data_IF_316213404318
#
_entry.id   IF_316213404318
#
_cell.length_a   1.000
_cell.length_b   1.000
_cell.length_c   1.000
_cell.angle_alpha   90.00
_cell.angle_beta   90.00
_cell.angle_gamma   90.00
#
_symmetry.space_group_name_H-M   'P 1'
#
loop_
_entity.id
_entity.type
_entity.pdbx_description
1 polymer ?
#
# COMPACT_ATOMS: atom_id res chain seq x y z
N UNK A 1 1.01 8.52 6.56
CA UNK A 1 1.09 7.20 6.40
C UNK A 1 2.03 6.36 5.93
N UNK A 2 3.38 5.37 6.07
CA UNK A 2 4.75 5.36 5.24
C UNK A 2 4.34 4.21 4.14
N UNK A 3 2.84 3.45 4.30
CA UNK A 3 3.08 2.98 3.13
C UNK A 3 1.93 3.68 1.98
N UNK A 4 2.79 3.82 1.25
CA UNK A 4 2.22 4.96 -0.06
C UNK A 4 2.14 3.83 -1.15
N UNK A 5 1.71 4.40 -2.25
CA UNK A 5 1.86 4.07 -3.52
C UNK A 5 2.96 3.21 -4.55
N UNK A 6 4.03 4.36 -4.19
CA UNK A 6 5.12 3.42 -4.84
C UNK A 6 5.63 2.67 -3.96
N UNK A 7 5.76 2.18 -2.68
CA UNK A 7 5.64 1.34 -1.99
C UNK A 7 5.06 0.05 -2.11
N UNK A 8 3.28 0.03 -2.44
CA UNK A 8 2.72 -0.60 -2.58
C UNK A 8 2.91 -1.24 -4.36
N UNK A 9 3.70 -0.57 -4.74
CA UNK A 9 4.19 -0.67 -6.74
C UNK A 9 5.42 -1.53 -5.90
N UNK A 10 6.28 -1.89 -5.28
CA UNK A 10 7.07 -2.91 -4.68
C UNK A 10 6.66 -4.03 -4.59
N UNK A 11 5.64 -4.04 -3.57
CA UNK A 11 4.60 -5.13 -2.77
C UNK A 11 4.42 -6.05 -4.19
N UNK A 12 3.58 -5.06 -5.15
CA UNK A 12 3.05 -5.45 -6.44
C UNK A 12 3.92 -6.53 -6.72
N UNK A 13 5.49 -6.11 -7.34
CA UNK A 13 6.10 -6.87 -7.89
C UNK A 13 6.40 -8.06 -7.06
N UNK A 14 6.69 -8.13 -5.59
CA UNK A 14 7.30 -9.16 -4.54
C UNK A 14 6.00 -10.23 -5.25
N UNK A 15 4.58 -9.40 -4.56
CA UNK A 15 3.53 -10.33 -5.12
C UNK A 15 3.45 -11.38 -6.20
N UNK A 16 3.90 -10.73 -7.50
CA UNK A 16 3.93 -11.02 -8.63
C UNK A 16 5.05 -12.26 -8.95
N UNK A 17 5.97 -11.94 -8.62
CA UNK A 17 7.29 -12.85 -8.50
C UNK A 17 6.94 -14.35 -8.12
N UNK A 18 6.33 -13.92 -6.37
CA UNK A 18 5.96 -15.38 -5.27
C UNK A 18 4.49 -15.93 -5.90
N UNK A 19 3.82 -15.22 -5.61
CA UNK A 19 2.55 -15.87 -6.11
C UNK A 19 1.39 -15.63 -7.56
N UNK A 20 2.16 -15.76 -8.29
CA UNK A 20 1.24 -15.65 -9.81
C UNK A 20 1.52 -17.36 -10.21
N UNK A 21 0.49 -17.55 -10.70
CA UNK A 21 -0.02 -18.62 -11.19
C UNK A 21 -0.28 -19.46 -9.47
N UNK A 22 -0.37 -19.25 -8.55
CA UNK A 22 -0.72 -19.78 -7.47
C UNK A 22 -2.34 -20.07 -7.04
N UNK A 23 -2.82 -21.17 -6.56
CA UNK A 23 -4.11 -21.03 -5.92
C UNK A 23 -4.05 -20.98 -4.92
N UNK A 24 -5.19 -20.30 -4.48
CA UNK A 24 -6.04 -20.06 -3.13
C UNK A 24 -6.19 -21.57 -2.42
N UNK A 25 -5.62 -21.94 -1.42
CA UNK A 25 -5.68 -23.46 -0.48
C UNK A 25 -6.96 -23.24 0.37
N UNK A 26 -6.63 -22.14 0.93
CA UNK A 26 -7.36 -21.36 2.30
C UNK A 26 -7.60 -20.20 2.36
N UNK A 27 -8.53 -19.44 3.43
CA UNK A 27 -9.41 -17.91 3.41
C UNK A 27 -9.02 -18.24 4.78
N UNK A 28 -8.96 -17.44 5.00
CA UNK A 28 -9.13 -16.63 6.80
C UNK A 28 -9.43 -15.59 7.01
N UNK A 29 -10.65 -15.35 8.11
CA UNK A 29 -10.55 -13.98 8.59
C UNK A 29 -10.89 -14.00 10.37
N UNK A 30 -8.97 -13.81 10.42
CA UNK A 30 -8.59 -13.74 12.11
C UNK A 30 -9.07 -12.45 12.89
N UNK A 31 -9.27 -11.65 12.09
CA UNK A 31 -10.24 -10.38 12.76
C UNK A 31 -11.31 -9.83 11.97
N UNK A 32 -12.01 -8.90 12.75
CA UNK A 32 -12.98 -8.13 11.97
C UNK A 32 -12.83 -7.76 10.45
N UNK A 33 -11.39 -6.64 10.63
CA UNK A 33 -10.47 -6.01 9.52
C UNK A 33 -9.50 -6.41 9.37
N UNK A 34 -9.27 -8.19 9.06
CA UNK A 34 -7.92 -8.71 8.93
C UNK A 34 -8.49 -9.96 7.60
N UNK A 35 -7.80 -10.12 6.94
CA UNK A 35 -8.12 -11.58 5.97
C UNK A 35 -6.57 -12.37 5.59
N UNK A 36 -6.67 -13.68 5.79
CA UNK A 36 -5.00 -14.27 5.11
C UNK A 36 -5.70 -14.98 4.08
N UNK A 37 -4.49 -15.30 3.35
CA UNK A 37 -5.04 -16.04 2.09
C UNK A 37 -3.84 -17.05 1.78
N UNK A 38 -4.09 -18.45 2.19
CA UNK A 38 -3.46 -19.49 1.99
C UNK A 38 -2.88 -19.06 0.69
N UNK A 39 -1.93 -19.23 -0.33
CA UNK A 39 -1.91 -19.39 -1.89
C UNK A 39 -0.48 -20.28 -1.58
N UNK A 40 -0.93 -21.68 -2.37
CA UNK A 40 -0.35 -22.85 -2.81
C UNK A 40 0.76 -23.03 -3.99
N UNK A 41 1.88 -22.92 -4.45
CA UNK A 41 2.93 -23.22 -5.53
C UNK A 41 3.93 -24.75 -5.40
N UNK A 42 4.48 -25.02 -6.25
CA UNK A 42 4.99 -26.26 -6.58
C UNK A 42 5.95 -26.32 -5.05
N UNK A 43 6.42 -24.72 -4.90
CA UNK A 43 7.90 -24.60 -4.00
C UNK A 43 7.19 -24.44 -2.69
N UNK A 44 6.08 -24.33 -2.54
CA UNK A 44 5.55 -24.48 -1.39
C UNK A 44 4.05 -23.29 -0.58
N UNK A 45 3.48 -23.49 0.01
CA UNK A 45 2.48 -22.30 0.81
C UNK A 45 2.90 -20.86 1.04
N UNK A 46 2.39 -20.00 0.89
CA UNK A 46 2.62 -18.30 1.15
C UNK A 46 1.57 -18.20 1.76
N UNK A 47 1.22 -17.13 2.78
CA UNK A 47 -0.22 -16.53 3.36
C UNK A 47 0.06 -14.83 2.71
N UNK A 48 -0.59 -14.71 1.88
CA UNK A 48 -0.87 -13.30 1.63
C UNK A 48 -2.04 -12.80 2.98
N UNK A 49 -1.29 -11.56 4.06
CA UNK A 49 -2.02 -11.10 4.51
C UNK A 49 -2.67 -9.76 3.98
N UNK A 50 -3.99 -9.58 4.28
CA UNK A 50 -4.73 -8.23 4.01
C UNK A 50 -5.31 -7.37 5.61
N UNK A 51 -5.22 -6.16 5.88
CA UNK A 51 -4.95 -6.05 6.88
C UNK A 51 -5.77 -4.23 6.41
N UNK A 52 -7.47 -3.76 6.90
CA UNK A 52 -8.05 -2.87 6.56
C UNK A 52 -8.40 -1.80 8.28
N UNK A 53 -7.56 -2.33 8.66
CA UNK A 53 -7.32 -1.35 10.03
C UNK A 53 -7.05 -0.47 9.93
N UNK A 54 -7.41 0.67 10.92
CA UNK A 54 -7.10 1.84 10.24
C UNK A 54 -5.65 2.65 10.63
N UNK A 55 -4.84 1.78 11.45
CA UNK A 55 -3.44 2.10 12.14
C UNK A 55 -2.32 1.24 11.37
N UNK A 56 -2.96 0.15 10.77
CA UNK A 56 -2.28 -1.12 10.11
C UNK A 56 -2.31 -1.59 9.13
N UNK A 57 -3.18 -0.49 8.60
CA UNK A 57 -3.61 -1.40 6.91
C UNK A 57 -2.59 -1.36 5.87
N UNK A 58 -2.62 -2.48 5.04
CA UNK A 58 -1.76 -3.27 4.15
C UNK A 58 -2.07 -4.66 3.75
N UNK A 59 -1.26 -4.96 2.73
CA UNK A 59 -0.91 -6.12 1.72
C UNK A 59 0.43 -6.64 1.91
N UNK A 60 0.14 -7.79 2.17
CA UNK A 60 2.16 -8.63 2.32
C UNK A 60 1.87 -9.55 2.66
N UNK A 61 3.09 -10.53 2.47
CA UNK A 61 3.23 -11.59 2.72
C UNK A 61 3.68 -11.91 3.97
N UNK A 62 2.69 -12.92 5.32
CA UNK A 62 3.31 -12.94 6.73
C UNK A 62 3.47 -14.48 7.10
N UNK A 63 4.75 -14.37 7.59
CA UNK A 63 5.24 -15.30 8.38
C UNK A 63 4.23 -15.64 9.99
N UNK A 64 3.52 -14.93 10.35
CA UNK A 64 2.40 -14.59 11.38
C UNK A 64 1.88 -15.69 11.70
N UNK A 65 1.12 -16.56 12.33
CA UNK A 65 0.44 -17.15 12.19
C UNK A 65 -0.93 -16.72 13.02
N UNK A 66 -1.74 -16.55 12.81
CA UNK A 66 -2.48 -15.66 13.74
C UNK A 66 -3.79 -16.68 13.45
N UNK A 67 -3.84 -16.45 15.17
CA UNK A 67 -5.40 -17.58 15.86
C UNK A 67 -6.83 -16.79 14.76
N UNK A 68 -7.43 -18.05 14.40
CA UNK A 68 -8.64 -18.27 13.38
C UNK A 68 -9.61 -18.11 15.19
N UNK A 69 -10.46 -17.28 14.33
CA UNK A 69 -12.10 -17.30 15.46
C UNK A 69 -12.72 -18.90 14.59
N UNK A 70 -13.21 -19.49 15.95
CA UNK A 70 -14.23 -20.60 16.00
C UNK A 70 -14.88 -20.99 15.15
N UNK A 71 -15.68 -20.23 14.81
CA UNK A 71 -16.75 -19.71 13.50
C UNK A 71 -16.22 -18.53 12.56
N UNK A 72 -16.08 -19.18 11.62
CA UNK A 72 -15.59 -17.73 10.01
C UNK A 72 -16.96 -17.10 9.90
N UNK A 73 -16.60 -15.75 10.03
CA UNK A 73 -17.54 -14.91 9.44
C UNK A 73 -18.31 -14.99 7.69
N UNK A 74 -19.03 -14.54 7.66
CA UNK A 74 -20.30 -14.39 6.84
C UNK A 74 -19.45 -13.94 5.74
N UNK A 75 -18.18 -13.32 5.61
CA UNK A 75 -17.37 -12.66 4.10
C UNK A 75 -16.55 -13.66 3.93
N UNK A 76 -15.76 -14.28 5.17
CA UNK A 76 -14.94 -15.30 5.10
C UNK A 76 -15.24 -16.43 3.95
N UNK A 77 -16.69 -16.58 4.58
CA UNK A 77 -17.57 -17.64 3.96
C UNK A 77 -17.92 -18.34 2.21
N UNK A 78 -18.58 -16.59 2.38
CA UNK A 78 -18.63 -16.23 0.75
C UNK A 78 -17.87 -16.12 0.26
N UNK A 79 -15.95 -15.66 0.42
CA UNK A 79 -14.27 -15.71 0.29
C UNK A 79 -14.27 -17.20 -0.23
N UNK A 80 -14.46 -18.07 0.67
CA UNK A 80 -14.59 -19.56 0.51
C UNK A 80 -14.75 -19.86 -0.68
N UNK A 81 -16.50 -19.87 -0.64
CA UNK A 81 -17.39 -20.23 -1.80
C UNK A 81 -16.93 -19.77 -2.98
N UNK A 82 -16.11 -18.73 -3.25
CA UNK A 82 -15.84 -18.06 -4.72
C UNK A 82 -14.36 -18.08 -5.37
N UNK A 83 -13.56 -18.17 -4.36
CA UNK A 83 -11.93 -18.07 -4.74
C UNK A 83 -11.46 -19.13 -4.01
N UNK A 84 -11.50 -20.20 -3.35
CA UNK A 84 -10.90 -21.19 -3.02
C UNK A 84 -10.86 -22.36 -4.50
N UNK A 85 -9.16 -22.56 -4.51
CA UNK A 85 -8.99 -23.30 -5.73
C UNK A 85 -8.53 -22.28 -6.86
N UNK A 86 -9.33 -21.17 -6.99
CA UNK A 86 -8.61 -20.11 -7.90
C UNK A 86 -7.46 -19.59 -8.49
N UNK A 87 -6.86 -19.43 -9.33
CA UNK A 87 -5.58 -18.90 -9.77
C UNK A 87 -5.18 -17.58 -10.13
N UNK A 88 -4.11 -17.42 -9.28
CA UNK A 88 -3.95 -15.74 -9.33
C UNK A 88 -3.46 -15.41 -10.35
N UNK A 89 -3.97 -15.07 -11.58
CA UNK A 89 -3.77 -14.40 -12.81
C UNK A 89 -2.81 -13.11 -13.13
N UNK A 90 -3.57 -11.93 -12.16
CA UNK A 90 -2.64 -11.30 -12.23
C UNK A 90 -2.66 -10.12 -11.03
N UNK A 91 -2.16 -9.02 -10.75
CA UNK A 91 -1.77 -7.98 -9.96
C UNK A 91 -1.20 -6.66 -10.29
N UNK A 92 -2.52 -6.33 -10.33
CA UNK A 92 -2.33 -5.01 -11.28
C UNK A 92 -2.76 -3.55 -10.11
N UNK A 93 -2.09 -2.44 -10.45
CA UNK A 93 -2.46 -1.13 -9.49
C UNK A 93 -2.39 0.23 -10.33
N UNK A 94 -3.53 1.17 -10.73
CA UNK A 94 -3.90 1.59 -11.05
C UNK A 94 -2.86 2.79 -10.86
N UNK A 95 -2.23 3.85 -11.53
CA UNK A 95 -1.44 4.84 -11.52
C UNK A 95 -0.12 4.36 -10.32
N UNK A 96 -0.38 5.22 -9.24
CA UNK A 96 -0.08 5.61 -8.37
C UNK A 96 -0.85 5.40 -7.15
N UNK A 97 -1.92 4.69 -7.12
CA UNK A 97 -3.24 4.59 -6.13
C UNK A 97 -2.62 3.83 -5.23
N UNK A 98 -3.33 4.00 -4.10
CA UNK A 98 -2.85 3.03 -3.03
C UNK A 98 -4.29 2.02 -2.69
N UNK A 99 -3.99 1.06 -3.79
CA UNK A 99 -5.06 -0.47 -3.84
C UNK A 99 -4.18 -1.29 -5.17
N UNK A 100 -4.38 -2.12 -4.60
CA UNK A 100 -3.82 -3.36 -5.43
C UNK A 100 -5.02 -4.23 -5.64
N UNK A 101 -5.39 -4.92 -7.19
CA UNK A 101 -6.09 -5.68 -7.52
C UNK A 101 -5.22 -6.74 -7.81
N UNK A 102 -6.18 -8.11 -7.45
CA UNK A 102 -6.21 -8.99 -7.63
C UNK A 102 -6.81 -10.11 -8.15
N UNK A 103 -6.16 -10.00 -9.62
CA UNK A 103 -7.34 -11.03 -10.98
C UNK A 103 -7.06 -12.50 -10.40
N UNK A 104 -8.27 -13.16 -10.06
CA UNK A 104 -8.30 -14.63 -10.02
C UNK A 104 -9.27 -15.37 -10.95
N UNK A 105 -8.86 -16.45 -11.61
CA UNK A 105 -9.04 -16.78 -12.56
C UNK A 105 -10.19 -18.38 -11.70
N UNK A 106 -10.92 -18.73 -11.65
CA UNK A 106 -11.72 -19.95 -11.59
C UNK A 106 -12.99 -19.92 -12.47
N UNK A 107 -13.55 -21.10 -11.79
CA UNK A 107 -14.89 -20.96 -13.19
C UNK A 107 -16.11 -21.40 -11.98
N UNK A 108 -17.21 -21.00 -12.93
CA UNK A 108 -18.68 -20.61 -12.13
C UNK A 108 -19.44 -21.75 -11.76
N UNK A 109 -20.40 -22.10 -11.35
CA UNK A 109 -21.12 -23.07 -10.74
C UNK A 109 -21.93 -24.01 -12.19
N UNK A 110 -21.47 -22.92 -13.94
CA UNK A 110 -21.51 -23.89 -14.65
C UNK A 110 -20.78 -24.35 -14.96
N UNK A 111 -19.79 -24.42 -14.91
CA UNK A 111 -18.34 -24.92 -15.17
C UNK A 111 -17.36 -23.87 -16.31
N UNK A 112 -18.11 -22.90 -15.97
CA UNK A 112 -17.27 -21.65 -17.48
C UNK A 112 -16.50 -21.02 -16.49
N UNK A 113 -15.41 -20.66 -17.18
CA UNK A 113 -13.93 -19.82 -16.50
C UNK A 113 -14.31 -18.06 -16.32
N UNK A 114 -14.21 -17.86 -15.47
CA UNK A 114 -14.88 -16.50 -14.59
C UNK A 114 -13.36 -16.09 -14.16
N UNK A 115 -13.52 -14.67 -14.12
CA UNK A 115 -12.48 -13.97 -13.40
C UNK A 115 -13.43 -13.00 -12.35
N UNK A 116 -12.40 -12.93 -11.23
CA UNK A 116 -13.03 -12.70 -9.87
C UNK A 116 -12.16 -11.61 -9.59
N UNK A 117 -12.01 -10.48 -9.29
CA UNK A 117 -11.06 -9.36 -8.87
C UNK A 117 -11.13 -9.00 -7.49
N UNK A 118 -9.86 -9.74 -6.30
CA UNK A 118 -10.05 -8.69 -5.05
C UNK A 118 -9.28 -7.57 -4.79
N UNK A 119 -10.22 -6.40 -4.38
CA UNK A 119 -9.10 -4.82 -4.95
C UNK A 119 -8.99 -4.94 -3.46
N UNK A 120 -7.82 -4.22 -3.08
CA UNK A 120 -7.28 -4.02 -1.58
C UNK A 120 -7.33 -2.74 -1.43
N UNK A 121 -7.62 -1.55 -0.94
CA UNK A 121 -7.93 -0.17 -0.91
C UNK A 121 -6.42 -0.14 0.66
N UNK A 122 -5.58 0.85 0.71
CA UNK A 122 -5.05 0.63 1.92
C UNK A 122 -4.98 2.18 2.17
N UNK A 123 -6.00 3.08 2.62
CA UNK A 123 -6.02 4.55 2.89
C UNK A 123 -6.57 4.61 4.57
N UNK A 124 -5.89 3.85 5.39
CA UNK A 124 -6.34 3.99 6.59
C UNK A 124 -7.09 3.63 6.89
N UNK A 125 -8.23 4.71 7.85
CA UNK A 125 -9.48 4.22 8.04
C UNK A 125 -10.76 4.36 6.84
N UNK A 126 -9.92 4.20 5.76
CA UNK A 126 -10.72 3.96 4.64
C UNK A 126 -10.59 3.02 3.76
N UNK A 127 -10.03 1.95 4.25
CA UNK A 127 -9.07 0.98 3.95
C UNK A 127 -10.44 -0.56 3.83
N UNK A 128 -9.98 -0.85 2.56
CA UNK A 128 -11.11 -1.79 2.58
C UNK A 128 -10.54 -3.10 1.71
N UNK A 129 -11.30 -4.36 1.46
CA UNK A 129 -11.48 -5.59 0.60
C UNK A 129 -12.37 -5.74 0.16
N UNK A 130 -12.37 -5.92 -0.96
CA UNK A 130 -13.47 -5.83 -1.91
C UNK A 130 -13.50 -7.05 -3.00
N UNK A 131 -14.68 -7.59 -3.50
CA UNK A 131 -14.75 -8.61 -4.12
C UNK A 131 -15.60 -8.20 -5.25
N UNK A 132 -15.25 -8.34 -6.38
CA UNK A 132 -15.83 -7.77 -7.70
C UNK A 132 -15.81 -8.44 -8.47
N UNK A 133 -17.06 -8.74 -8.98
CA UNK A 133 -17.37 -9.82 -10.34
C UNK A 133 -16.79 -9.44 -11.70
N UNK A 134 -16.89 -10.65 -12.85
CA UNK A 134 -16.63 -9.97 -14.19
C UNK A 134 -17.52 -9.07 -14.22
N UNK A 135 -18.38 -8.83 -14.02
CA UNK A 135 -19.06 -7.70 -14.38
C UNK A 135 -19.01 -6.74 -13.83
N UNK A 136 -18.14 -6.43 -13.23
CA UNK A 136 -17.80 -5.56 -12.47
C UNK A 136 -18.38 -4.56 -11.20
N UNK A 137 -19.52 -5.55 -10.96
CA UNK A 137 -20.26 -5.42 -9.71
C UNK A 137 -19.89 -5.86 -8.37
N UNK A 138 -19.74 -5.44 -7.23
CA UNK A 138 -18.69 -5.66 -6.03
C UNK A 138 -20.08 -7.42 -5.58
N UNK A 139 -19.70 -8.02 -5.36
CA UNK A 139 -20.10 -9.26 -4.75
C UNK A 139 -19.92 -9.18 -3.25
N UNK A 140 -19.50 -8.61 -2.58
CA UNK A 140 -19.22 -8.34 -0.88
C UNK A 140 -18.17 -7.30 -0.81
N UNK A 141 -17.50 -6.92 0.33
CA UNK A 141 -16.56 -6.08 1.18
C UNK A 141 -16.26 -6.55 2.47
N UNK A 142 -15.10 -6.42 2.88
CA UNK A 142 -14.94 -6.44 4.37
C UNK A 142 -15.71 -5.08 5.13
N UNK A 143 -15.85 -4.04 4.25
CA UNK A 143 -16.66 -2.73 4.88
C UNK A 143 -17.52 -2.40 4.03
N UNK A 144 -18.41 -3.04 4.35
CA UNK A 144 -19.74 -2.27 3.50
C UNK A 144 -19.95 -0.55 3.91
N UNK A 145 -20.34 0.02 2.67
CA UNK A 145 -20.23 1.62 3.02
C UNK A 145 -21.45 2.50 1.95
N UNK A 146 -22.58 2.53 3.04
CA UNK A 146 -23.63 3.05 2.41
C UNK A 146 -23.89 4.80 1.97
N UNK A 147 -25.22 5.14 1.99
CA UNK A 147 -25.14 6.41 1.65
C UNK A 147 -25.43 7.29 3.54
N UNK A 148 -25.55 6.67 4.15
CA UNK A 148 -25.50 7.23 5.97
C UNK A 148 -23.94 7.48 6.15
N UNK A 149 -22.73 6.98 5.37
CA UNK A 149 -21.53 6.66 5.68
C UNK A 149 -20.73 7.33 4.86
N UNK A 150 -21.31 7.63 3.68
CA UNK A 150 -20.10 8.23 2.41
C UNK A 150 -21.52 9.13 1.44
N UNK A 151 -20.83 10.13 1.01
CA UNK A 151 -21.87 10.72 -0.36
C UNK A 151 -20.94 10.21 -1.53
N UNK A 152 -19.45 10.06 -1.63
CA UNK A 152 -18.95 10.09 -2.38
C UNK A 152 -19.00 8.65 -3.26
N UNK A 153 -19.17 7.73 -2.64
CA UNK A 153 -19.06 6.34 -3.53
C UNK A 153 -19.77 5.11 -2.23
N UNK A 154 -20.93 4.32 -3.15
CA UNK A 154 -21.29 3.38 -2.29
C UNK A 154 -20.52 1.90 -2.50
N UNK A 155 -19.96 1.00 -1.25
CA UNK A 155 -19.89 0.05 -1.36
C UNK A 155 -20.27 -0.87 -0.86
N UNK A 156 -21.06 -1.56 -2.04
CA UNK A 156 -22.64 -2.56 -1.35
C UNK A 156 -22.77 -3.66 -2.48
N UNK A 157 -22.79 -4.71 -2.06
CA UNK A 157 -23.42 -5.41 -2.93
C UNK A 157 -24.45 -5.70 -4.20
N UNK A 158 -24.32 -5.53 -5.32
CA UNK A 158 -24.66 -5.40 -6.80
C UNK A 158 -24.40 -4.19 -7.29
N UNK A 159 -24.08 -3.25 -6.51
CA UNK A 159 -23.35 -1.58 -7.07
C UNK A 159 -22.11 -2.17 -8.01
N UNK A 160 -21.99 -1.42 -9.27
CA UNK A 160 -20.95 -1.10 -10.20
C UNK A 160 -19.39 -0.78 -8.96
N UNK A 161 -18.19 -1.18 -8.84
CA UNK A 161 -17.25 -0.65 -8.20
C UNK A 161 -16.39 0.61 -9.04
N UNK A 162 -16.22 1.31 -8.54
CA UNK A 162 -15.71 2.68 -9.05
C UNK A 162 -14.67 2.60 -8.24
N UNK A 163 -13.48 3.42 -9.16
CA UNK A 163 -11.91 3.87 -8.04
C UNK A 163 -12.53 5.06 -6.91
N UNK A 164 -11.80 5.17 -5.71
CA UNK A 164 -11.38 6.07 -5.09
C UNK A 164 -11.51 7.76 -5.58
N UNK A 165 -12.48 8.49 -5.18
CA UNK A 165 -12.41 9.66 -5.85
C UNK A 165 -11.38 10.39 -6.28
N UNK A 166 -10.85 10.66 -7.56
CA UNK A 166 -9.66 11.24 -8.45
C UNK A 166 -9.10 12.09 -7.23
N UNK A 167 -7.74 12.22 -6.86
CA UNK A 167 -7.20 13.34 -6.56
C UNK A 167 -6.57 14.44 -7.40
N UNK A 168 -6.76 15.54 -7.41
CA UNK A 168 -6.17 16.33 -8.33
C UNK A 168 -4.55 16.87 -8.08
N UNK A 169 -3.90 15.29 -8.62
CA UNK A 169 -2.32 14.98 -8.38
C UNK A 169 -1.93 14.51 -9.69
N UNK A 170 -0.54 14.76 -10.01
CA UNK A 170 0.03 14.23 -11.08
C UNK A 170 0.30 12.86 -10.54
N UNK A 171 0.57 11.55 -11.66
CA UNK A 171 1.36 10.75 -11.56
C UNK A 171 2.75 10.87 -11.67
N UNK A 172 3.45 10.14 -10.96
CA UNK A 172 5.27 10.07 -10.98
C UNK A 172 5.43 9.38 -12.68
N UNK A 173 4.40 8.31 -12.34
CA UNK A 173 4.89 7.27 -13.90
C UNK A 173 4.28 8.02 -15.01
N UNK A 174 3.58 8.60 -15.11
CA UNK A 174 3.32 9.51 -16.38
C UNK A 174 3.45 11.06 -16.64
N UNK A 175 3.18 11.77 -15.36
CA UNK A 175 3.76 13.12 -15.63
C UNK A 175 4.69 13.62 -16.11
N UNK A 176 5.09 14.53 -17.22
CA UNK A 176 6.90 15.22 -17.63
C UNK A 176 7.19 15.94 -15.94
N UNK A 177 8.25 15.67 -15.66
CA UNK A 177 9.33 16.65 -14.93
C UNK A 177 9.22 17.92 -14.87
N UNK A 178 9.09 18.32 -16.09
CA UNK A 178 8.96 19.83 -16.08
C UNK A 178 7.52 20.01 -15.77
N UNK A 179 6.47 19.46 -15.87
CA UNK A 179 5.09 19.40 -15.39
C UNK A 179 5.17 19.66 -14.13
N UNK A 180 5.25 18.50 -13.35
CA UNK A 180 5.61 18.44 -11.80
C UNK A 180 6.82 19.38 -10.78
N UNK A 181 7.46 19.76 -11.57
CA UNK A 181 8.26 21.06 -11.16
C UNK A 181 7.31 22.18 -11.12
N UNK A 182 6.48 22.72 -12.56
CA UNK A 182 5.83 23.89 -12.53
C UNK A 182 4.77 23.82 -11.37
N UNK A 183 4.35 22.69 -11.76
CA UNK A 183 3.14 22.46 -10.31
C UNK A 183 3.80 22.80 -8.68
N UNK A 184 5.56 22.19 -8.60
CA UNK A 184 5.70 22.97 -6.91
C UNK A 184 5.69 24.31 -7.05
N UNK A 185 6.48 24.85 -8.00
CA UNK A 185 6.43 26.48 -7.83
C UNK A 185 4.84 27.24 -8.43
N UNK A 186 4.55 26.48 -8.36
CA UNK A 186 2.50 26.93 -8.52
C UNK A 186 2.45 27.15 -6.87
N UNK A 187 3.10 26.49 -5.99
CA UNK A 187 2.58 26.07 -4.46
C UNK A 187 2.51 27.89 -3.65
N UNK A 188 1.92 27.95 -3.00
CA UNK A 188 2.37 29.13 -2.50
C UNK A 188 3.53 28.99 -1.92
N UNK A 189 4.19 30.34 -1.69
CA UNK A 189 5.50 31.01 -1.78
C UNK A 189 6.21 30.16 -0.54
N UNK A 190 5.70 30.41 0.74
CA UNK A 190 5.65 29.78 2.13
C UNK A 190 5.37 28.11 2.34
N UNK A 191 5.18 27.77 1.29
CA UNK A 191 5.01 26.21 1.69
C UNK A 191 6.09 25.80 1.32
N UNK A 192 6.88 24.85 2.52
CA UNK A 192 7.73 23.46 2.45
C UNK A 192 8.20 22.45 1.60
N UNK A 193 9.04 22.30 0.72
CA UNK A 193 8.98 21.56 -0.49
C UNK A 193 8.54 20.04 -0.34
N UNK A 194 8.61 19.33 1.30
CA UNK A 194 8.47 18.30 1.21
C UNK A 194 6.55 17.93 0.81
N UNK A 195 5.98 19.24 1.55
CA UNK A 195 4.54 19.69 1.71
C UNK A 195 4.42 19.91 0.39
N UNK A 196 4.93 20.62 -0.46
CA UNK A 196 4.89 20.72 -1.77
C UNK A 196 4.32 19.46 -2.57
N UNK A 197 5.89 19.11 -3.08
CA UNK A 197 5.82 17.81 -3.18
C UNK A 197 4.64 16.52 -2.63
N UNK A 198 4.11 16.44 -1.54
CA UNK A 198 2.97 15.53 -0.74
C UNK A 198 1.65 16.43 -1.90
N UNK A 199 1.95 17.54 -2.18
CA UNK A 199 0.09 18.02 -2.62
C UNK A 199 0.27 17.66 -3.88
N UNK A 200 1.38 17.75 -4.97
CA UNK A 200 1.46 17.71 -6.12
C UNK A 200 1.84 16.26 -6.75
N UNK A 201 1.87 15.00 -6.19
CA UNK A 201 2.46 13.90 -6.36
C UNK A 201 1.50 12.98 -5.93
N UNK A 202 1.00 11.95 -6.36
CA UNK A 202 0.21 10.66 -5.99
C UNK A 202 0.84 9.84 -5.81
N UNK A 203 0.40 9.32 -4.79
CA UNK A 203 1.09 7.69 -4.23
C UNK A 203 2.33 8.09 -3.70
N UNK A 204 3.12 9.10 -3.14
CA UNK A 204 3.92 9.29 -2.26
C UNK A 204 3.76 9.85 -0.59
N UNK A 205 4.69 9.46 -0.02
CA UNK A 205 4.35 9.21 1.37
C UNK A 205 4.83 10.86 2.03
N UNK A 206 4.68 11.12 2.98
CA UNK A 206 6.05 11.94 4.19
C UNK A 206 7.42 12.06 4.15
N UNK A 207 7.29 10.60 4.11
CA UNK A 207 8.82 9.79 4.41
C UNK A 207 9.30 9.72 3.30
N UNK A 208 8.45 10.12 2.14
CA UNK A 208 9.43 9.65 0.87
C UNK A 208 9.53 11.25 0.03
N UNK A 209 8.64 11.98 0.84
CA UNK A 209 9.18 13.81 0.27
C UNK A 209 9.77 14.29 1.24
N UNK A 210 10.05 13.87 2.23
CA UNK A 210 11.30 14.52 3.11
C UNK A 210 12.28 14.34 3.32
N UNK A 211 12.42 12.63 2.52
CA UNK A 211 13.79 12.35 1.76
C UNK A 211 14.42 12.96 0.77
N UNK A 212 12.86 13.50 -0.58
CA UNK A 212 13.61 14.00 -1.72
C UNK A 212 13.87 15.88 -1.49
N UNK A 213 13.29 16.45 -0.19
CA UNK A 213 13.84 17.56 0.43
C UNK A 213 15.04 17.57 0.82
N UNK A 214 15.40 16.27 1.58
CA UNK A 214 16.72 16.78 2.76
C UNK A 214 18.07 16.03 1.12
N UNK A 215 17.75 15.26 0.86
CA UNK A 215 18.77 14.96 -0.84
C UNK A 215 19.02 16.48 -1.89
N UNK A 216 17.57 17.27 -1.98
CA UNK A 216 17.39 18.46 -2.53
C UNK A 216 18.27 19.41 -1.89
N UNK A 217 18.09 20.06 -0.80
CA UNK A 217 18.65 20.65 0.38
C UNK A 217 19.65 20.42 0.85
N UNK A 218 20.38 19.05 0.69
CA UNK A 218 21.46 18.80 1.22
C UNK A 218 21.44 19.26 3.03
N UNK A 219 20.65 18.86 3.65
CA UNK A 219 19.74 18.86 4.89
C UNK A 219 19.04 20.21 5.19
N UNK A 220 19.03 21.29 4.66
CA UNK A 220 18.53 22.43 4.58
C UNK A 220 16.93 22.34 4.67
N UNK A 221 16.04 22.73 5.30
CA UNK A 221 15.19 22.99 5.18
C UNK A 221 14.49 23.64 4.17
N UNK A 222 13.87 23.61 2.72
CA UNK A 222 13.70 24.40 1.54
C UNK A 222 12.08 24.43 1.68
N UNK A 223 11.48 26.08 0.78
CA UNK A 223 10.28 26.37 0.90
C UNK A 223 10.75 27.04 -0.33
N UNK A 224 9.08 26.45 -1.01
CA UNK A 224 9.52 26.49 -2.75
C UNK A 224 10.02 28.16 -3.20
N UNK A 225 9.34 28.98 -2.92
CA UNK A 225 9.36 30.89 -3.01
C UNK A 225 11.22 30.91 -2.57
N UNK A 226 11.33 30.14 -2.29
CA UNK A 226 13.07 30.56 -1.65
C UNK A 226 13.91 29.50 -2.28
N UNK A 227 13.87 28.69 -3.33
CA UNK A 227 14.56 28.10 -4.01
C UNK A 227 15.11 27.91 -4.94
N UNK A 228 16.33 27.97 -5.07
CA UNK A 228 17.50 28.41 -6.38
C UNK A 228 17.01 27.52 -7.22
N UNK A 229 17.74 28.18 -8.28
CA UNK A 229 17.62 27.22 -10.00
C UNK A 229 18.30 25.99 -9.50
N UNK A 230 19.60 26.45 -8.70
CA UNK A 230 20.20 24.90 -8.89
C UNK A 230 19.52 23.99 -7.78
N UNK A 231 18.44 24.37 -6.87
CA UNK A 231 17.80 23.59 -5.88
C UNK A 231 17.05 22.91 -6.99
N UNK A 232 15.92 23.47 -7.70
CA UNK A 232 15.09 22.86 -8.77
C UNK A 232 15.68 22.02 -9.61
N UNK A 233 17.15 22.39 -10.14
CA UNK A 233 17.81 21.27 -11.04
C UNK A 233 18.40 19.53 -10.03
N UNK A 234 18.75 20.08 -9.01
CA UNK A 234 19.03 19.16 -8.06
C UNK A 234 17.08 18.38 -8.08
N UNK A 235 16.16 19.12 -7.58
CA UNK A 235 15.05 18.21 -7.11
C UNK A 235 14.63 17.42 -8.81
N UNK A 236 14.53 17.81 -9.89
CA UNK A 236 14.46 17.36 -11.17
C UNK A 236 15.13 16.40 -11.09
N UNK A 237 16.84 15.82 -11.04
CA UNK A 237 17.38 14.85 -10.90
C UNK A 237 16.65 13.86 -9.53
N UNK A 238 16.76 14.54 -8.96
CA UNK A 238 16.08 13.33 -7.68
C UNK A 238 14.62 12.62 -7.76
N UNK A 239 13.90 13.56 -8.50
CA UNK A 239 12.68 12.88 -9.04
C UNK A 239 12.52 11.77 -10.18
N UNK A 240 13.85 11.96 -10.85
CA UNK A 240 14.02 11.19 -12.31
C UNK A 240 14.23 10.18 -11.68
N UNK A 241 15.51 10.46 -10.71
CA UNK A 241 15.43 8.97 -10.10
C UNK A 241 14.82 8.20 -9.31
N UNK A 242 13.82 8.62 -8.55
CA UNK A 242 12.39 8.18 -7.78
C UNK A 242 11.93 7.54 -8.84
N UNK A 243 11.40 8.16 -10.21
CA UNK A 243 10.49 7.91 -11.19
C UNK A 243 11.12 6.47 -11.42
N UNK A 244 12.25 6.53 -11.95
CA UNK A 244 12.67 5.11 -12.32
C UNK A 244 12.78 3.72 -11.12
N UNK A 245 13.01 4.47 -10.23
CA UNK A 245 12.86 3.22 -9.48
C UNK A 245 11.27 2.64 -9.00
N UNK A 246 10.48 3.79 -8.70
CA UNK A 246 9.38 3.44 -8.38
C UNK A 246 8.59 2.74 -10.36
N UNK A 247 8.99 2.70 -11.14
CA UNK A 247 8.68 2.37 -12.73
C UNK A 247 9.33 1.05 -12.23
N UNK A 248 10.48 0.37 -12.20
CA UNK A 248 10.93 -0.62 -12.06
C UNK A 248 10.62 -1.53 -11.16
N UNK A 249 10.52 -0.84 -9.81
CA UNK A 249 10.51 -1.25 -8.58
C UNK A 249 11.18 -1.99 -8.26
N UNK A 250 12.58 -1.44 -7.77
CA UNK A 250 13.86 -2.23 -7.80
C UNK A 250 14.53 -1.27 -6.58
N UNK A 251 13.89 -0.35 -6.03
CA UNK A 251 13.73 0.03 -4.07
C UNK A 251 14.04 -1.67 -3.75
N UNK A 252 14.89 -0.92 -2.42
CA UNK A 252 15.08 -1.55 -1.13
C UNK A 252 14.02 -1.33 0.04
N UNK A 253 14.07 -2.43 0.78
CA UNK A 253 13.07 -2.03 1.71
C UNK A 253 13.65 -1.35 3.28
N UNK A 254 13.59 -0.20 3.75
CA UNK A 254 14.51 0.58 4.60
C UNK A 254 13.50 0.36 6.01
N UNK A 255 13.79 0.27 6.94
CA UNK A 255 12.97 0.28 8.57
C UNK A 255 13.60 1.63 9.29
N UNK A 256 13.50 2.44 9.50
CA UNK A 256 14.27 3.28 10.94
C UNK A 256 12.85 3.21 11.61
N UNK A 257 14.13 3.23 13.14
CA UNK A 257 14.09 2.65 14.37
C UNK A 257 14.45 3.66 15.06
N UNK A 258 14.01 4.37 16.43
CA UNK A 258 14.73 5.54 17.34
C UNK A 258 16.11 4.46 18.14
N UNK A 259 16.06 5.11 18.44
CA UNK A 259 17.29 4.67 19.65
C UNK A 259 16.89 4.04 20.59
N UNK A 260 15.66 3.73 21.12
CA UNK A 260 14.91 3.23 21.87
C UNK A 260 14.17 2.03 21.51
N UNK A 261 14.54 1.52 20.03
CA UNK A 261 14.20 0.60 18.75
C UNK A 261 12.67 0.47 18.69
N UNK A 262 12.06 1.78 18.96
CA UNK A 262 10.62 1.90 18.47
C UNK A 262 10.93 1.84 17.01
N UNK A 263 9.88 1.46 16.04
CA UNK A 263 9.51 2.06 14.91
C UNK A 263 9.07 3.04 14.47
N UNK A 264 9.91 3.93 13.88
CA UNK A 264 9.51 5.21 13.62
C UNK A 264 9.11 5.37 12.18
N UNK A 265 9.57 5.14 10.81
CA UNK A 265 9.28 5.20 9.48
C UNK A 265 9.50 4.14 8.63
N UNK A 266 9.21 3.75 7.44
CA UNK A 266 10.08 2.99 6.75
C UNK A 266 9.57 3.25 5.26
N UNK A 267 10.39 2.78 4.39
CA UNK A 267 10.64 3.40 2.65
C UNK A 267 11.19 2.30 1.73
N UNK A 268 10.66 2.53 0.13
CA UNK A 268 11.67 1.90 -0.66
C UNK A 268 12.77 2.26 -0.71
N UNK A 269 13.44 3.40 -0.38
CA UNK A 269 14.57 4.44 -0.54
C UNK A 269 15.39 4.74 1.16
N UNK A 270 16.55 4.80 0.96
CA UNK A 270 17.38 4.94 2.17
C UNK A 270 16.87 6.17 2.70
N UNK A 271 16.55 6.22 3.92
CA UNK A 271 16.05 7.38 4.95
C UNK A 271 17.45 7.92 5.81
N UNK A 272 17.63 9.11 4.52
CA UNK A 272 18.77 9.66 5.71
C UNK A 272 18.37 11.21 6.54
N UNK A 273 17.39 11.62 6.56
CA UNK A 273 17.08 12.79 7.24
C UNK A 273 17.10 12.70 8.63
N UNK A 274 17.10 11.38 8.91
CA UNK A 274 17.36 11.00 10.38
C UNK A 274 18.74 11.54 10.90
N UNK A 275 19.79 11.28 10.34
CA UNK A 275 20.97 12.12 10.78
C UNK A 275 21.11 10.25 11.90
N UNK A 276 21.46 10.87 12.83
CA UNK A 276 22.50 10.23 14.54
C UNK A 276 20.67 10.00 15.06
N UNK A 277 19.79 10.62 14.58
CA UNK A 277 18.46 10.55 15.23
C UNK A 277 17.74 9.02 15.47
N UNK A 278 17.74 8.17 14.21
CA UNK A 278 17.22 6.92 14.36
C UNK A 278 18.35 6.15 13.38
N UNK A 279 18.32 4.90 13.90
CA UNK A 279 18.71 3.59 13.50
C UNK A 279 17.98 3.13 12.13
N UNK A 280 18.68 3.81 11.20
CA UNK A 280 17.82 2.87 9.61
C UNK A 280 18.89 1.53 8.95
N UNK A 281 18.09 0.44 8.66
CA UNK A 281 18.33 -0.83 8.35
C UNK A 281 18.09 -1.16 7.19
N UNK A 282 18.48 -1.95 6.05
CA UNK A 282 17.79 -2.49 5.34
C UNK A 282 17.33 -3.76 5.34
N UNK A 283 16.21 -4.28 4.77
CA UNK A 283 15.51 -5.47 5.03
C UNK A 283 15.71 -6.68 4.14
N UNK A 284 15.75 -7.60 4.32
CA UNK A 284 15.76 -8.55 2.84
C UNK A 284 14.38 -9.24 1.94
N UNK A 285 13.15 -8.39 2.69
CA UNK A 285 12.15 -8.04 1.74
C UNK A 285 10.76 -7.09 2.42
N UNK A 286 10.19 -6.76 1.19
CA UNK A 286 8.94 -5.45 1.86
C UNK A 286 8.52 -6.42 2.73
N UNK A 287 8.06 -7.11 2.31
CA UNK A 287 7.18 -7.93 3.50
C UNK A 287 7.45 -8.46 4.65
N UNK A 288 8.70 -8.92 4.57
CA UNK A 288 9.69 -8.95 6.16
C UNK A 288 9.52 -8.10 6.91
N UNK A 289 9.92 -6.55 6.19
CA UNK A 289 9.80 -5.18 6.63
C UNK A 289 8.20 -5.12 7.17
N UNK A 290 7.18 -5.34 6.84
CA UNK A 290 5.85 -4.79 7.60
C UNK A 290 5.86 -6.01 8.61
N UNK A 291 6.10 -7.54 8.58
CA UNK A 291 6.19 -8.19 9.73
C UNK A 291 6.64 -7.89 10.70
N UNK A 292 8.25 -7.02 10.82
CA UNK A 292 8.88 -6.25 11.89
C UNK A 292 8.01 -5.01 12.29
N UNK A 293 7.54 -4.23 11.37
CA UNK A 293 7.64 -2.84 11.65
C UNK A 293 6.25 -3.19 12.63
N UNK A 294 5.22 -3.43 11.99
CA UNK A 294 3.69 -3.79 12.92
C UNK A 294 3.74 -4.51 13.68
N UNK A 295 4.43 -5.83 13.56
CA UNK A 295 4.53 -7.00 14.88
C UNK A 295 4.98 -5.93 16.17
N UNK A 296 6.08 -5.01 15.70
CA UNK A 296 7.01 -4.48 17.15
C UNK A 296 5.53 -3.47 17.74
N UNK A 297 4.95 -2.63 17.00
CA UNK A 297 3.90 -1.75 17.39
C UNK A 297 2.91 -2.45 17.83
N UNK A 298 2.35 -3.40 17.82
CA UNK A 298 1.31 -4.04 17.88
C UNK A 298 2.00 -4.53 19.63
N UNK A 299 3.47 -5.51 19.83
CA UNK A 299 4.33 -5.46 20.74
C UNK A 299 3.65 -4.00 21.65
N UNK A 300 4.42 -3.20 21.24
CA UNK A 300 4.05 -1.87 22.42
C UNK A 300 3.14 -1.64 23.04
N UNK A 301 2.16 -1.66 21.86
CA UNK A 301 0.82 -0.96 22.33
C UNK A 301 0.13 -2.36 23.08
N UNK A 302 0.21 -3.81 23.34
CA UNK A 302 0.27 -4.54 24.38
C UNK A 302 0.43 -4.29 25.73
N UNK A 303 1.67 -3.85 25.59
CA UNK A 303 2.96 -3.65 27.15
C UNK A 303 1.78 -2.64 27.42
N UNK A 304 1.73 -1.32 27.11
CA UNK A 304 0.73 -0.30 27.46
C UNK A 304 -0.28 -0.22 28.19
N UNK A 305 -1.14 -1.21 27.54
CA UNK A 305 -2.63 -1.78 27.81
C UNK A 305 -2.55 -2.21 28.92
N UNK A 306 -1.76 -3.21 29.09
CA UNK A 306 -1.47 -4.01 30.77
C UNK A 306 -1.07 -2.75 31.63
N UNK A 307 -0.08 -1.87 31.60
CA UNK A 307 0.26 -1.18 32.36
C UNK A 307 -0.92 0.06 32.94
N UNK A 308 -1.77 0.08 32.36
CA UNK A 308 -3.32 0.59 32.73
C UNK A 308 -4.03 -0.29 33.61
#
# INVERSE_FOLDING_TARGET
>A
MALDGAFLRHLKREIEENALGSRIDKIYQPARDELVFSLRRKDGSRRLMVSARADSARIHFTKIIPENPKQPPMLCMLLRKRLTGARLRAVRQPGLERLLCLDFETVSELGDPVLLTLIVEVMGRYSNAILVGSDGKIIDALRRVDASMSSERLILPGVAYRLPPPQNKLCLLTADRREIIARVRAMPVGTGLAKALLAALQGLSPVVCRELQHLTGRGQELRVGGMTPEQFDRLSFFLSRLAETVKNADGAPYLAADLSRKPLDFSFLPITYYGTAAVVTRKDGFSQLLDDFYGERDRLARIHTRSL
#
